data_IF_686493349869
#
_entry.id   IF_686493349869
#
_cell.length_a   1.000
_cell.length_b   1.000
_cell.length_c   1.000
_cell.angle_alpha   90.00
_cell.angle_beta   90.00
_cell.angle_gamma   90.00
#
_symmetry.space_group_name_H-M   'P 1'
#
loop_
_entity.id
_entity.type
_entity.pdbx_description
1 polymer ?
#
# COMPACT_ATOMS: atom_id res chain seq x y z
N UNK A 1 -4.68 28.87 23.45
CA UNK A 1 -6.00 28.02 24.33
C UNK A 1 -6.09 26.38 23.63
N UNK A 2 -6.16 25.37 24.47
CA UNK A 2 -6.75 23.82 23.76
C UNK A 2 -7.79 23.74 23.76
N UNK A 3 -7.97 23.31 22.34
CA UNK A 3 -9.35 22.56 22.37
C UNK A 3 -9.09 21.19 22.25
N UNK A 4 -9.58 20.36 23.57
CA UNK A 4 -9.96 18.81 23.22
C UNK A 4 -11.16 18.47 22.19
N UNK A 5 -10.39 17.57 21.43
CA UNK A 5 -11.45 17.30 20.27
C UNK A 5 -11.87 15.83 21.18
N UNK A 6 -13.60 15.58 21.31
CA UNK A 6 -13.85 14.57 21.81
C UNK A 6 -13.67 13.58 20.61
N UNK A 7 -13.51 12.26 20.67
CA UNK A 7 -13.66 11.11 19.88
C UNK A 7 -14.96 10.49 19.93
N UNK A 8 -16.20 10.44 19.48
CA UNK A 8 -17.41 9.49 19.83
C UNK A 8 -17.02 8.62 19.56
N UNK A 9 -16.77 7.13 20.35
CA UNK A 9 -16.56 6.25 19.69
C UNK A 9 -17.99 5.52 19.72
N UNK A 10 -18.65 5.09 17.95
CA UNK A 10 -19.87 4.59 18.21
C UNK A 10 -19.99 2.91 18.00
N UNK A 11 -20.34 2.28 18.83
CA UNK A 11 -20.03 0.95 18.72
C UNK A 11 -21.34 0.21 18.45
N UNK A 12 -21.75 -0.01 17.14
CA UNK A 12 -22.76 -1.13 16.10
C UNK A 12 -23.06 -2.06 16.95
N UNK A 13 -23.54 -2.54 18.07
CA UNK A 13 -24.10 -3.99 18.24
C UNK A 13 -24.77 -4.37 17.33
N UNK A 14 -24.80 -5.59 16.51
CA UNK A 14 -25.27 -6.23 15.64
C UNK A 14 -26.31 -7.58 16.97
N UNK A 15 -27.27 -7.45 17.07
CA UNK A 15 -27.81 -9.06 17.59
C UNK A 15 -28.36 -9.68 16.60
N UNK A 16 -27.73 -10.78 16.42
CA UNK A 16 -28.35 -12.06 16.12
C UNK A 16 -29.14 -13.08 16.73
N UNK A 17 -30.35 -12.97 16.51
CA UNK A 17 -31.54 -13.62 17.22
C UNK A 17 -31.48 -15.10 16.91
N UNK A 18 -30.71 -15.81 17.60
CA UNK A 18 -31.49 -17.57 16.76
C UNK A 18 -32.75 -17.80 17.31
N UNK A 19 -33.34 -18.15 16.39
CA UNK A 19 -34.85 -18.82 16.55
C UNK A 19 -34.20 -20.69 16.36
N UNK A 20 -35.12 -20.48 17.42
CA UNK A 20 -35.06 -23.10 17.65
C UNK A 20 -36.24 -23.38 17.02
N UNK A 21 -36.32 -24.10 15.87
CA UNK A 21 -37.74 -24.45 15.41
C UNK A 21 -37.73 -26.06 16.15
N UNK A 22 -38.59 -26.29 16.51
CA UNK A 22 -38.83 -27.92 16.89
C UNK A 22 -39.69 -28.94 15.79
N UNK A 23 -39.51 -29.72 15.80
CA UNK A 23 -40.23 -30.70 15.24
C UNK A 23 -39.84 -32.25 15.43
N UNK A 24 -40.52 -32.85 16.49
CA UNK A 24 -41.36 -33.86 16.41
C UNK A 24 -41.76 -35.15 15.92
N UNK A 25 -41.54 -36.14 16.92
CA UNK A 25 -42.79 -37.20 16.71
C UNK A 25 -41.86 -38.64 15.99
N UNK A 26 -41.77 -40.09 16.35
CA UNK A 26 -42.60 -40.65 16.82
C UNK A 26 -42.66 -42.18 16.78
N UNK A 27 -42.47 -43.13 18.21
CA UNK A 27 -42.99 -44.06 17.72
C UNK A 27 -42.31 -45.36 18.75
N UNK A 28 -43.55 -45.59 19.71
CA UNK A 28 -43.24 -47.16 19.95
C UNK A 28 -43.54 -48.06 19.29
N UNK A 29 -43.46 -49.79 19.43
CA UNK A 29 -44.23 -50.47 20.50
C UNK A 29 -43.50 -51.44 21.50
N UNK A 30 -43.92 -51.75 22.64
CA UNK A 30 -44.56 -52.69 23.24
C UNK A 30 -44.08 -54.48 22.81
N UNK A 31 -43.75 -54.94 24.17
CA UNK A 31 -44.18 -56.14 24.94
C UNK A 31 -43.70 -56.16 25.63
N UNK A 32 -44.73 -56.74 26.90
CA UNK A 32 -44.79 -57.63 27.96
C UNK A 32 -44.82 -58.81 28.14
N UNK A 33 -44.96 -59.58 29.10
CA UNK A 33 -43.97 -59.81 30.35
C UNK A 33 -43.26 -61.46 30.84
N UNK A 34 -42.91 -61.46 31.84
CA UNK A 34 -43.03 -62.80 32.71
C UNK A 34 -42.24 -62.99 34.11
N UNK A 35 -43.40 -63.29 34.49
CA UNK A 35 -42.90 -63.14 36.03
C UNK A 35 -41.38 -63.65 36.61
N UNK A 36 -40.83 -63.99 37.77
CA UNK A 36 -41.45 -64.63 39.07
C UNK A 36 -40.68 -64.41 40.33
N UNK A 37 -41.35 -64.25 40.92
CA UNK A 37 -41.37 -64.40 42.52
C UNK A 37 -40.29 -64.00 43.34
N UNK A 38 -39.97 -62.96 44.85
CA UNK A 38 -39.69 -63.89 46.16
C UNK A 38 -38.58 -63.15 46.21
N UNK A 39 -38.44 -62.21 47.34
CA UNK A 39 -37.94 -62.22 48.48
C UNK A 39 -37.94 -60.59 49.36
N UNK A 40 -38.72 -60.86 50.28
CA UNK A 40 -39.38 -59.42 51.07
C UNK A 40 -37.92 -59.02 52.15
N UNK A 41 -37.72 -58.10 51.82
CA UNK A 41 -36.49 -56.69 52.59
C UNK A 41 -37.04 -55.91 52.98
N UNK A 42 -37.45 -55.10 54.19
CA UNK A 42 -37.87 -53.66 54.40
C UNK A 42 -37.46 -52.77 53.85
N UNK A 43 -38.35 -51.86 53.69
CA UNK A 43 -37.74 -50.54 52.46
C UNK A 43 -36.30 -49.74 53.51
N UNK A 44 -35.46 -49.61 53.44
CA UNK A 44 -34.81 -49.28 53.76
C UNK A 44 -35.05 -47.49 53.18
N UNK A 45 -35.36 -46.63 53.79
CA UNK A 45 -35.18 -44.92 53.74
C UNK A 45 -34.67 -44.36 52.71
N UNK A 46 -35.17 -43.96 51.89
CA UNK A 46 -34.24 -43.18 50.55
C UNK A 46 -33.54 -41.95 51.45
N UNK A 47 -31.99 -42.08 51.04
CA UNK A 47 -31.25 -41.18 51.99
C UNK A 47 -31.41 -39.91 50.83
N UNK A 48 -31.52 -39.24 51.29
CA UNK A 48 -31.66 -37.25 50.19
C UNK A 48 -30.48 -37.15 49.97
N UNK A 49 -30.51 -36.85 48.84
CA UNK A 49 -29.29 -35.95 48.02
C UNK A 49 -28.64 -35.21 48.56
N UNK A 50 -27.04 -35.51 49.41
CA UNK A 50 -26.87 -34.33 49.91
C UNK A 50 -26.26 -33.26 48.95
N UNK A 51 -26.75 -32.35 49.15
CA UNK A 51 -26.60 -31.00 48.21
C UNK A 51 -25.38 -30.64 48.02
N UNK A 52 -24.24 -30.74 47.56
CA UNK A 52 -22.79 -30.47 47.53
C UNK A 52 -22.48 -29.42 48.59
N UNK A 53 -21.76 -28.92 49.05
CA UNK A 53 -21.21 -28.15 49.88
C UNK A 53 -20.91 -27.15 48.76
N UNK A 54 -21.09 -25.60 49.08
CA UNK A 54 -20.92 -24.41 48.28
C UNK A 54 -19.71 -24.51 48.37
N UNK A 55 -19.06 -24.60 46.90
CA UNK A 55 -17.70 -24.38 46.79
C UNK A 55 -16.90 -22.66 47.28
N UNK A 56 -16.01 -22.79 47.77
CA UNK A 56 -15.45 -21.73 48.83
C UNK A 56 -14.79 -20.79 47.70
N UNK A 57 -15.29 -19.41 47.76
CA UNK A 57 -14.87 -18.41 47.06
C UNK A 57 -13.28 -18.11 47.06
N UNK A 58 -12.67 -17.30 46.68
CA UNK A 58 -11.00 -17.34 46.87
C UNK A 58 -11.37 -15.35 46.28
N UNK A 59 -10.23 -14.67 46.83
CA UNK A 59 -10.18 -13.28 46.61
C UNK A 59 -9.23 -13.23 45.08
N UNK A 60 -9.75 -12.36 44.52
CA UNK A 60 -8.90 -11.99 43.04
C UNK A 60 -8.46 -10.56 43.49
N UNK A 61 -7.22 -10.20 42.62
CA UNK A 61 -6.90 -8.52 43.02
C UNK A 61 -5.60 -8.16 41.84
N UNK A 62 -5.47 -7.18 41.44
CA UNK A 62 -4.72 -7.09 40.43
C UNK A 62 -3.51 -5.90 41.20
N UNK A 63 -2.20 -6.33 40.03
CA UNK A 63 -1.46 -5.51 40.30
C UNK A 63 -1.09 -4.34 39.43
N UNK A 64 -1.17 -3.08 40.01
CA UNK A 64 -1.24 -1.75 39.17
C UNK A 64 0.29 -1.62 38.79
N UNK A 65 0.10 -1.32 37.62
CA UNK A 65 1.58 -0.97 36.77
C UNK A 65 1.25 0.25 35.97
N UNK A 66 2.45 0.92 35.19
CA UNK A 66 2.47 1.67 34.21
C UNK A 66 2.01 1.10 33.10
N UNK A 67 1.01 1.59 31.53
CA UNK A 67 0.65 1.79 30.57
C UNK A 67 -0.02 0.22 30.32
N UNK A 68 -0.67 0.34 31.40
CA UNK A 68 -2.21 -0.47 31.17
C UNK A 68 -2.91 -0.22 32.19
N UNK A 69 -4.28 -0.38 32.21
CA UNK A 69 -5.29 -0.51 33.31
C UNK A 69 -6.24 -2.13 33.33
N UNK A 70 -6.26 -2.59 34.44
CA UNK A 70 -7.35 -3.84 34.40
C UNK A 70 -8.79 -3.36 34.63
N UNK A 71 -9.27 -3.92 34.16
CA UNK A 71 -10.76 -3.62 34.30
C UNK A 71 -12.04 -4.67 34.30
N UNK A 72 -12.91 -4.99 35.01
CA UNK A 72 -13.88 -6.22 34.95
C UNK A 72 -13.57 -6.95 35.86
N UNK A 73 -12.33 -6.88 36.39
CA UNK A 73 -12.02 -7.54 37.41
C UNK A 73 -12.72 -8.17 38.54
N UNK A 74 -13.49 -9.25 38.76
CA UNK A 74 -14.49 -9.21 40.25
C UNK A 74 -13.94 -9.52 41.07
N UNK A 75 -13.93 -9.17 42.58
CA UNK A 75 -13.17 -9.28 43.35
C UNK A 75 -12.84 -10.60 44.15
N UNK A 76 -13.97 -11.81 43.63
CA UNK A 76 -13.53 -12.89 44.48
C UNK A 76 -14.50 -14.00 43.33
N UNK A 77 -13.89 -15.34 43.13
CA UNK A 77 -14.88 -15.99 42.50
C UNK A 77 -14.39 -17.91 42.89
N UNK A 78 -15.47 -18.62 43.03
CA UNK A 78 -15.12 -19.62 43.04
C UNK A 78 -14.60 -20.62 41.95
N UNK A 79 -13.32 -21.53 43.03
CA UNK A 79 -12.78 -22.48 42.56
C UNK A 79 -13.68 -23.23 40.75
N UNK A 80 -12.95 -22.93 40.03
CA UNK A 80 -13.64 -23.57 38.64
C UNK A 80 -14.13 -22.08 37.89
N UNK A 81 -14.63 -21.61 38.32
CA UNK A 81 -15.11 -20.82 37.40
C UNK A 81 -14.42 -19.70 36.64
N UNK A 82 -14.62 -19.52 35.44
CA UNK A 82 -14.18 -18.54 34.57
C UNK A 82 -14.64 -17.24 34.78
N UNK A 83 -12.92 -16.55 34.76
CA UNK A 83 -13.16 -14.99 35.37
C UNK A 83 -12.62 -14.47 33.82
N UNK A 84 -13.57 -13.02 33.81
CA UNK A 84 -13.36 -12.47 32.44
C UNK A 84 -12.88 -10.93 32.66
N UNK A 85 -11.86 -10.39 32.04
CA UNK A 85 -11.83 -9.19 32.14
C UNK A 85 -11.20 -8.18 31.00
N UNK A 86 -11.29 -7.33 31.03
CA UNK A 86 -10.18 -6.52 29.91
C UNK A 86 -9.31 -5.66 30.18
N UNK A 87 -8.30 -5.28 29.65
CA UNK A 87 -7.12 -5.11 29.53
C UNK A 87 -7.18 -4.09 28.44
N UNK A 88 -7.05 -2.66 29.24
CA UNK A 88 -6.56 -1.48 28.51
C UNK A 88 -5.05 -1.24 28.55
N UNK A 89 -4.61 -0.87 27.72
CA UNK A 89 -3.00 -0.31 27.18
C UNK A 89 -3.04 0.84 26.76
N UNK A 90 -2.28 1.45 27.46
CA UNK A 90 -1.68 2.83 27.14
C UNK A 90 -1.21 2.94 25.22
N UNK A 91 -1.39 3.84 24.65
CA UNK A 91 -0.66 4.14 23.29
C UNK A 91 0.46 3.35 23.27
N UNK A 92 0.88 2.69 22.02
CA UNK A 92 1.69 2.18 21.80
C UNK A 92 2.43 1.01 22.52
N UNK A 93 1.57 0.71 23.59
CA UNK A 93 2.00 -0.44 24.31
C UNK A 93 1.00 -1.57 23.53
N UNK A 94 2.12 -2.61 23.91
CA UNK A 94 0.97 -4.08 23.78
C UNK A 94 1.30 -5.51 25.37
N UNK A 95 0.46 -6.23 25.08
CA UNK A 95 0.87 -6.93 26.12
C UNK A 95 1.98 -8.18 26.53
N UNK A 96 3.20 -7.90 27.27
CA UNK A 96 4.09 -8.73 26.92
C UNK A 96 4.05 -10.49 27.65
N UNK A 97 2.79 -10.27 28.57
CA UNK A 97 2.22 -11.39 29.65
C UNK A 97 1.50 -11.03 30.43
N UNK A 98 0.39 -11.70 30.98
CA UNK A 98 -1.33 -11.58 31.53
C UNK A 98 -1.04 -12.98 32.01
N UNK A 99 -0.65 -13.23 33.58
CA UNK A 99 -1.06 -13.71 34.35
C UNK A 99 -1.82 -14.00 35.41
N UNK A 100 -2.76 -14.58 35.86
CA UNK A 100 -3.54 -14.93 37.34
C UNK A 100 -2.35 -15.95 38.22
N UNK A 101 -1.75 -15.48 39.07
CA UNK A 101 -1.02 -16.13 39.68
C UNK A 101 0.39 -16.84 38.82
N UNK A 102 0.38 -17.93 39.13
CA UNK A 102 1.04 -18.43 37.82
C UNK A 102 0.76 -19.28 36.55
N UNK A 103 -1.00 -19.10 36.10
CA UNK A 103 -1.41 -19.63 34.95
C UNK A 103 -1.42 -18.44 34.19
N UNK A 104 -1.19 -18.52 32.83
CA UNK A 104 -1.01 -17.52 31.85
C UNK A 104 -2.77 -17.36 31.59
N UNK A 105 -3.25 -16.01 31.73
CA UNK A 105 -4.19 -15.63 30.91
C UNK A 105 -4.67 -16.26 29.73
N UNK A 106 -5.65 -16.60 29.17
CA UNK A 106 -6.22 -16.73 27.69
C UNK A 106 -6.62 -15.37 27.07
N UNK A 107 -6.27 -14.59 25.98
CA UNK A 107 -6.99 -13.67 25.08
C UNK A 107 -8.12 -14.40 24.37
N UNK A 108 -9.11 -13.56 24.38
CA UNK A 108 -10.77 -14.38 23.55
C UNK A 108 -10.86 -13.74 22.40
N UNK A 109 -11.27 -13.75 21.63
CA UNK A 109 -11.86 -13.63 20.37
C UNK A 109 -12.52 -11.82 20.44
N UNK A 110 -13.44 -12.06 21.36
CA UNK A 110 -13.43 -10.23 22.18
C UNK A 110 -12.85 -9.11 22.71
N UNK A 111 -11.40 -9.82 21.98
CA UNK A 111 -10.46 -8.92 22.87
C UNK A 111 -10.40 -9.41 24.61
N UNK A 112 -11.33 -9.49 25.55
CA UNK A 112 -11.29 -9.95 26.57
C UNK A 112 -9.71 -10.86 26.80
N UNK A 113 -9.62 -10.92 28.46
CA UNK A 113 -8.68 -12.02 28.86
C UNK A 113 -9.22 -12.90 30.10
N UNK A 114 -9.21 -14.25 29.97
CA UNK A 114 -10.06 -15.03 31.03
C UNK A 114 -9.28 -15.84 31.63
N UNK A 115 -9.19 -16.56 32.67
CA UNK A 115 -8.76 -17.57 33.19
C UNK A 115 -9.62 -18.42 34.37
N UNK A 116 -9.31 -19.71 34.69
CA UNK A 116 -10.19 -20.59 35.65
C UNK A 116 -9.50 -20.48 36.87
N UNK A 117 -10.76 -20.01 37.63
CA UNK A 117 -10.13 -19.79 39.11
C UNK A 117 -9.52 -20.91 39.76
N UNK A 118 -8.23 -20.97 40.33
CA UNK A 118 -7.74 -21.38 41.40
C UNK A 118 -8.36 -21.89 42.63
N UNK A 119 -8.02 -23.37 43.58
CA UNK A 119 -8.62 -22.92 44.85
C UNK A 119 -7.78 -22.00 45.59
N UNK A 120 -7.28 -21.26 45.53
CA UNK A 120 -6.61 -20.87 46.62
C UNK A 120 -6.87 -18.36 45.76
N UNK A 121 -6.31 -17.57 46.13
CA UNK A 121 -6.17 -16.73 45.68
C UNK A 121 -5.47 -16.26 45.09
N UNK A 122 -5.75 -15.25 44.20
CA UNK A 122 -4.80 -15.06 43.01
C UNK A 122 -5.05 -13.15 42.30
N UNK A 123 -3.58 -12.95 42.05
CA UNK A 123 -3.35 -11.56 41.63
C UNK A 123 -2.94 -11.94 40.02
N UNK A 124 -4.02 -11.05 39.39
CA UNK A 124 -3.28 -10.37 37.79
C UNK A 124 -2.41 -9.72 37.84
N UNK A 125 -1.73 -10.27 37.11
CA UNK A 125 -0.37 -10.18 37.14
C UNK A 125 -0.31 -9.49 35.47
N UNK A 126 0.17 -8.30 34.94
CA UNK A 126 0.53 -7.47 33.70
C UNK A 126 1.89 -7.02 33.36
N UNK A 127 2.52 -7.53 32.33
CA UNK A 127 3.59 -7.02 31.73
C UNK A 127 3.06 -6.32 30.60
N UNK A 128 3.60 -4.83 30.44
CA UNK A 128 3.89 -4.94 28.84
C UNK A 128 5.06 -4.01 28.38
N UNK A 129 5.20 -4.09 27.03
CA UNK A 129 6.45 -3.58 26.23
C UNK A 129 5.48 -2.41 25.10
N UNK A 130 6.93 -1.87 24.88
CA UNK A 130 6.68 -1.18 23.11
C UNK A 130 6.00 -2.19 22.23
N UNK A 131 5.00 -1.50 21.70
CA UNK A 131 4.64 -2.41 20.47
C UNK A 131 5.60 -1.85 19.50
N UNK A 132 5.81 -3.25 18.19
CA UNK A 132 6.33 -2.33 16.70
C UNK A 132 5.52 -1.52 15.93
N UNK A 133 6.20 -1.00 15.01
CA UNK A 133 5.69 -0.25 14.15
C UNK A 133 6.54 -0.44 13.10
N UNK A 134 6.16 -0.38 11.60
CA UNK A 134 6.84 -0.69 10.51
C UNK A 134 7.04 0.96 9.99
N UNK A 135 8.35 0.82 8.52
CA UNK A 135 8.36 1.76 7.55
C UNK A 135 7.45 1.05 7.10
N UNK A 136 5.79 1.75 6.42
CA UNK A 136 5.26 1.53 5.32
C UNK A 136 5.52 1.93 3.67
N UNK A 137 6.10 3.16 3.86
CA UNK A 137 6.21 3.50 2.45
C UNK A 137 7.39 4.68 2.71
N UNK A 138 8.20 4.63 1.42
CA UNK A 138 9.45 5.96 1.48
C UNK A 138 9.28 5.92 -0.10
N UNK A 139 8.65 7.16 -0.23
CA UNK A 139 8.63 8.30 -1.26
C UNK A 139 9.56 9.36 -1.49
N UNK A 140 10.65 9.13 -2.67
CA UNK A 140 11.12 10.33 -3.00
C UNK A 140 10.74 11.18 -4.10
N UNK A 141 10.68 12.84 -4.01
CA UNK A 141 10.21 13.29 -5.40
C UNK A 141 10.98 13.08 -6.58
N UNK A 142 10.30 13.21 -7.93
CA UNK A 142 11.04 13.05 -8.92
C UNK A 142 11.75 13.66 -9.85
N UNK A 143 12.47 14.93 -8.96
CA UNK A 143 13.66 15.63 -8.66
C UNK A 143 14.65 15.26 -8.39
N UNK A 144 14.68 14.96 -6.89
CA UNK A 144 15.35 13.80 -6.82
C UNK A 144 15.99 12.26 -7.88
N UNK A 145 15.12 11.76 -8.35
CA UNK A 145 15.55 10.96 -9.37
C UNK A 145 16.63 10.34 -9.97
N UNK A 146 17.73 12.05 -10.07
CA UNK A 146 18.97 11.78 -10.45
C UNK A 146 19.84 11.83 -9.99
N UNK A 147 19.53 11.37 -8.61
CA UNK A 147 20.40 11.39 -7.30
C UNK A 147 20.38 9.94 -6.86
N UNK A 148 19.64 9.54 -7.43
CA UNK A 148 18.96 8.04 -6.72
C UNK A 148 19.20 7.71 -5.33
N UNK A 149 18.16 8.41 -4.45
CA UNK A 149 18.84 8.76 -3.40
C UNK A 149 17.89 7.50 -2.82
N UNK A 150 18.66 7.50 -1.27
CA UNK A 150 18.27 5.96 -0.57
C UNK A 150 18.57 6.65 1.14
N UNK A 151 17.55 5.95 1.75
CA UNK A 151 17.85 6.25 3.34
C UNK A 151 18.89 5.16 3.69
N UNK A 152 19.19 4.72 5.09
CA UNK A 152 19.86 3.76 5.72
C UNK A 152 18.75 2.53 6.05
N UNK A 153 17.45 2.66 6.20
CA UNK A 153 16.32 1.86 6.52
C UNK A 153 15.91 1.42 5.13
N UNK A 154 15.24 0.74 5.20
CA UNK A 154 14.06 0.42 3.86
C UNK A 154 12.30 0.01 4.35
N UNK A 155 11.79 -0.35 3.76
CA UNK A 155 9.99 -0.54 3.63
C UNK A 155 9.79 -1.71 4.46
N UNK A 156 9.49 -2.05 5.75
CA UNK A 156 9.09 -3.43 6.64
C UNK A 156 10.11 -3.21 6.97
N UNK A 157 11.03 -2.18 8.05
CA UNK A 157 11.89 -2.18 9.10
C UNK A 157 10.90 -1.71 10.07
N UNK A 158 11.17 -2.47 11.06
CA UNK A 158 10.58 -2.68 12.13
C UNK A 158 10.82 -1.51 13.73
N UNK A 159 10.86 -0.64 14.10
CA UNK A 159 11.19 0.00 15.24
C UNK A 159 10.23 0.37 16.57
N UNK A 160 10.46 -0.05 17.64
CA UNK A 160 9.44 0.51 18.92
C UNK A 160 8.94 1.42 19.26
N UNK A 161 7.78 2.04 19.54
CA UNK A 161 7.37 2.96 19.83
C UNK A 161 8.02 3.50 20.75
N UNK A 162 8.23 5.09 20.46
CA UNK A 162 8.95 5.98 21.11
C UNK A 162 10.89 5.98 21.14
N UNK A 163 11.34 4.74 20.24
CA UNK A 163 12.71 4.43 19.67
C UNK A 163 13.05 5.80 19.09
N UNK A 164 14.04 6.32 19.41
CA UNK A 164 14.67 7.36 18.36
C UNK A 164 15.35 6.50 17.39
N UNK A 165 15.20 6.89 16.07
CA UNK A 165 15.48 6.50 14.85
C UNK A 165 16.67 6.79 14.20
N UNK A 166 17.64 6.88 14.50
CA UNK A 166 19.12 7.41 13.53
C UNK A 166 19.20 7.35 12.34
N UNK A 167 19.13 7.85 11.17
CA UNK A 167 19.03 7.59 9.41
C UNK A 167 20.36 8.24 8.95
N UNK A 168 20.81 8.11 7.75
CA UNK A 168 21.23 9.17 6.46
C UNK A 168 20.41 8.85 5.35
N UNK A 169 20.01 10.11 4.69
CA UNK A 169 20.15 10.36 3.50
C UNK A 169 21.49 10.33 2.49
N UNK A 170 21.28 9.20 1.54
CA UNK A 170 22.24 9.03 1.11
C UNK A 170 22.52 8.97 -0.44
N UNK A 171 23.03 9.59 -1.77
CA UNK A 171 23.18 9.37 -2.86
C UNK A 171 23.89 8.37 -3.69
N UNK A 172 23.19 7.28 -4.40
CA UNK A 172 23.96 6.10 -5.21
C UNK A 172 24.06 6.81 -6.72
N UNK A 173 23.99 7.79 -6.59
CA UNK A 173 24.59 7.75 -8.55
C UNK A 173 25.15 9.21 -8.77
N UNK A 174 24.90 10.69 -7.83
CA UNK A 174 26.02 11.25 -8.26
C UNK A 174 25.65 12.62 -6.57
N UNK A 175 26.95 13.21 -6.46
CA UNK A 175 26.72 14.27 -5.18
C UNK A 175 25.25 14.87 -5.52
N UNK A 176 24.69 15.21 -4.11
CA UNK A 176 23.79 16.32 -4.01
C UNK A 176 23.94 17.83 -3.99
N UNK A 177 23.39 18.53 -4.56
CA UNK A 177 23.60 20.18 -4.37
C UNK A 177 23.20 20.57 -3.07
N UNK A 178 23.87 21.35 -2.17
CA UNK A 178 23.24 21.79 -0.84
C UNK A 178 22.12 22.71 -1.54
N UNK A 179 22.19 23.78 -2.14
CA UNK A 179 20.94 24.15 -2.93
C UNK A 179 19.97 23.22 -3.70
N UNK A 180 20.03 22.16 -4.04
CA UNK A 180 18.79 21.11 -4.08
C UNK A 180 18.33 20.54 -2.95
N UNK A 181 19.30 20.58 -1.82
CA UNK A 181 18.54 19.65 -0.48
C UNK A 181 18.48 20.95 0.26
N UNK A 182 18.48 22.36 -0.07
CA UNK A 182 18.14 23.36 0.46
C UNK A 182 16.72 23.51 0.49
N UNK A 183 15.95 23.07 -0.38
CA UNK A 183 14.61 23.12 -1.06
C UNK A 183 14.09 21.91 -0.56
N UNK A 184 14.23 20.83 -0.13
CA UNK A 184 13.71 19.55 0.33
C UNK A 184 13.64 19.22 1.97
N UNK A 185 12.37 18.62 2.39
CA UNK A 185 11.92 17.85 3.35
C UNK A 185 12.08 16.68 3.53
N UNK A 186 12.02 16.36 4.34
CA UNK A 186 11.37 14.81 5.23
C UNK A 186 10.08 15.20 5.77
N UNK A 187 9.23 14.15 5.20
CA UNK A 187 7.91 14.34 6.06
C UNK A 187 7.63 13.08 6.25
N UNK A 188 8.11 12.85 7.90
CA UNK A 188 7.62 11.44 8.64
C UNK A 188 6.16 11.92 9.50
N UNK A 189 5.23 11.00 8.81
CA UNK A 189 3.65 11.50 9.44
C UNK A 189 3.75 12.92 9.55
N UNK A 190 3.40 13.46 11.15
CA UNK A 190 2.84 14.79 11.04
C UNK A 190 4.60 15.69 11.81
N UNK A 191 5.68 14.80 11.66
CA UNK A 191 6.93 15.10 11.65
C UNK A 191 7.61 15.68 10.32
N UNK A 192 8.66 16.80 10.38
CA UNK A 192 9.05 17.26 9.64
C UNK A 192 10.24 17.62 9.74
N UNK A 193 11.18 16.97 9.12
CA UNK A 193 12.98 17.36 8.69
C UNK A 193 13.00 18.57 7.65
N UNK A 194 13.27 19.53 8.15
CA UNK A 194 13.95 20.49 6.83
C UNK A 194 15.50 20.26 6.81
N UNK A 195 15.63 19.85 5.65
CA UNK A 195 17.10 19.35 5.41
C UNK A 195 18.06 20.83 4.91
N UNK A 196 17.00 22.33 4.94
CA UNK A 196 18.08 23.59 4.25
C UNK A 196 18.49 23.80 5.66
N UNK A 197 17.35 23.94 6.88
CA UNK A 197 18.03 24.10 7.81
C UNK A 197 19.54 23.39 9.11
N UNK A 198 19.92 22.60 7.97
CA UNK A 198 20.97 21.96 8.16
C UNK A 198 22.23 22.38 7.82
N UNK A 199 22.55 23.49 7.29
CA UNK A 199 23.63 24.39 6.94
C UNK A 199 24.60 23.50 5.98
N UNK A 200 23.87 23.17 5.19
CA UNK A 200 24.86 22.13 4.13
C UNK A 200 25.58 23.09 2.93
N UNK A 201 26.50 23.07 2.73
CA UNK A 201 27.48 23.82 1.82
C UNK A 201 27.40 22.96 0.49
N UNK A 202 27.94 23.28 -0.52
CA UNK A 202 28.83 22.76 -1.72
C UNK A 202 27.87 21.42 -2.40
N UNK A 203 28.89 20.33 -2.42
CA UNK A 203 28.19 18.95 -2.74
C UNK A 203 28.12 17.88 -1.85
N UNK A 204 27.63 17.24 -1.11
CA UNK A 204 27.29 15.81 -0.16
C UNK A 204 26.57 14.68 -0.86
N UNK A 205 27.76 13.83 -0.53
CA UNK A 205 27.30 12.22 -0.94
C UNK A 205 26.24 11.45 0.18
N UNK A 206 26.12 12.39 1.52
CA UNK A 206 25.60 11.63 2.28
C UNK A 206 25.49 13.02 2.93
N UNK A 207 24.20 13.23 3.90
CA UNK A 207 23.47 13.70 4.90
C UNK A 207 23.49 12.94 6.47
N UNK A 208 24.30 13.21 7.32
CA UNK A 208 24.27 11.93 8.42
C UNK A 208 23.44 13.18 9.59
N UNK A 209 23.03 12.29 10.72
CA UNK A 209 22.40 12.81 11.47
C UNK A 209 21.38 13.21 11.85
N UNK A 210 20.36 12.65 11.03
CA UNK A 210 18.68 12.72 10.64
C UNK A 210 18.45 11.72 11.82
N UNK A 211 17.22 11.81 12.28
CA UNK A 211 16.31 11.19 13.02
C UNK A 211 15.30 11.77 13.58
N UNK A 212 13.67 10.79 13.85
CA UNK A 212 13.05 10.84 14.32
C UNK A 212 12.14 10.13 15.37
N UNK A 213 11.66 10.37 16.10
CA UNK A 213 10.91 9.23 17.59
C UNK A 213 9.63 8.02 16.72
N UNK A 214 9.67 6.94 16.72
CA UNK A 214 8.67 6.31 16.26
C UNK A 214 7.50 6.48 16.68
N UNK A 215 6.67 6.75 16.27
CA UNK A 215 5.11 7.05 16.54
C UNK A 215 4.34 5.93 17.01
N UNK A 216 3.05 6.08 17.48
CA UNK A 216 2.46 4.70 18.02
C UNK A 216 1.69 4.23 16.63
N UNK A 217 2.34 4.11 15.50
CA UNK A 217 1.45 3.97 13.98
C UNK A 217 2.73 3.73 13.08
N UNK A 218 2.39 2.83 11.97
CA UNK A 218 3.28 2.97 10.88
C UNK A 218 3.76 4.28 10.30
N UNK A 219 4.79 4.35 9.42
CA UNK A 219 5.49 5.29 9.10
C UNK A 219 5.70 5.36 7.76
N UNK A 220 5.09 6.27 6.72
CA UNK A 220 4.75 7.05 5.86
C UNK A 220 6.04 7.98 5.15
N UNK A 221 7.31 7.50 4.50
CA UNK A 221 8.18 8.57 4.60
C UNK A 221 8.21 9.18 3.47
N UNK A 222 7.97 10.71 3.09
CA UNK A 222 8.28 11.68 2.04
C UNK A 222 9.36 12.46 1.93
N UNK A 223 10.34 12.15 1.10
CA UNK A 223 11.24 13.19 0.85
C UNK A 223 11.08 14.08 -0.48
N UNK A 224 10.36 15.19 -0.40
CA UNK A 224 9.83 16.63 -1.38
C UNK A 224 10.34 17.60 -1.20
N UNK A 225 10.02 18.63 -1.81
CA UNK A 225 10.55 19.78 -1.84
C UNK A 225 9.39 20.30 -0.47
N UNK A 226 10.05 21.36 -0.32
CA UNK A 226 9.34 21.86 0.43
C UNK A 226 9.09 23.56 0.03
N UNK A 227 7.93 24.19 0.77
CA UNK A 227 7.72 25.58 0.38
C UNK A 227 8.97 26.23 1.17
N UNK A 228 9.58 26.89 -0.02
CA UNK A 228 11.07 27.81 0.41
C UNK A 228 10.78 29.38 1.41
N UNK A 229 11.57 29.93 1.98
CA UNK A 229 11.27 31.18 2.54
C UNK A 229 12.28 32.06 1.41
N UNK A 230 11.61 32.89 0.54
CA UNK A 230 12.68 33.20 -0.51
C UNK A 230 12.64 35.12 0.13
N UNK A 231 13.51 35.36 0.79
CA UNK A 231 13.90 36.70 1.31
C UNK A 231 13.72 38.02 0.62
N UNK A 232 14.03 37.77 -0.64
CA UNK A 232 14.12 38.87 -1.75
C UNK A 232 13.00 38.59 -2.96
N UNK A 233 12.36 40.23 -3.37
CA UNK A 233 11.32 40.30 -3.73
C UNK A 233 10.11 41.56 -2.99
N UNK A 234 9.73 42.11 -3.74
CA UNK A 234 8.55 42.89 -3.41
C UNK A 234 8.04 42.17 -2.27
N UNK A 235 7.84 42.72 -1.29
CA UNK A 235 7.31 42.08 0.20
C UNK A 235 5.50 42.44 -0.15
N UNK A 236 5.19 43.30 -1.07
CA UNK A 236 3.92 43.64 -1.49
C UNK A 236 2.59 42.28 -1.98
N UNK A 237 3.84 42.03 -3.02
CA UNK A 237 3.47 40.42 -3.91
C UNK A 237 3.56 38.97 -3.66
N UNK A 238 3.62 39.11 -2.50
CA UNK A 238 3.95 37.89 -1.65
C UNK A 238 2.46 36.64 -1.07
N UNK A 239 2.70 35.51 -1.13
CA UNK A 239 2.12 34.87 -0.63
C UNK A 239 2.72 34.29 0.66
N UNK A 240 2.31 34.48 1.88
CA UNK A 240 2.85 34.49 3.15
C UNK A 240 2.92 32.75 3.38
N UNK A 241 1.89 32.06 3.54
CA UNK A 241 1.65 30.79 3.95
C UNK A 241 0.69 30.32 2.94
N UNK A 242 0.60 28.34 2.97
CA UNK A 242 -0.33 28.11 2.11
C UNK A 242 -1.37 28.03 3.71
N UNK A 243 -2.72 28.37 3.70
CA UNK A 243 -3.54 27.69 4.32
C UNK A 243 -4.42 26.81 3.87
N UNK A 244 -4.85 25.82 4.65
CA UNK A 244 -6.14 24.54 4.59
C UNK A 244 -6.77 24.98 5.27
N UNK A 245 -8.09 25.36 4.52
CA UNK A 245 -9.39 25.40 5.36
C UNK A 245 -9.90 24.26 5.62
N UNK A 246 -9.89 23.39 4.31
CA UNK A 246 -11.38 22.59 4.18
C UNK A 246 -10.48 21.40 3.78
N UNK A 247 -9.96 20.32 3.84
CA UNK A 247 -9.81 18.94 3.34
C UNK A 247 -10.13 17.70 3.56
N UNK A 248 -10.48 16.46 2.82
CA UNK A 248 -11.09 15.45 3.30
C UNK A 248 -10.01 14.95 4.11
N UNK A 249 -10.46 13.83 5.79
CA UNK A 249 -9.82 13.02 6.39
C UNK A 249 -8.45 12.17 5.55
N UNK A 250 -9.03 11.58 4.15
CA UNK A 250 -8.00 10.69 3.43
C UNK A 250 -7.29 11.44 2.52
N UNK A 251 -7.17 12.77 2.53
CA UNK A 251 -6.18 13.58 1.98
C UNK A 251 -5.34 14.22 2.20
N UNK A 252 -3.92 13.99 2.38
CA UNK A 252 -3.21 14.38 3.64
C UNK A 252 -2.70 15.53 2.58
N UNK A 253 -2.44 17.22 3.22
CA UNK A 253 -1.67 17.95 1.95
C UNK A 253 -0.33 18.33 2.76
N UNK A 254 0.97 18.41 1.69
CA UNK A 254 2.04 18.38 2.60
C UNK A 254 2.74 20.21 2.19
N UNK A 255 2.33 20.83 3.47
CA UNK A 255 2.68 22.32 2.72
C UNK A 255 3.42 22.91 4.33
N UNK A 256 4.99 23.19 3.79
CA UNK A 256 5.34 24.42 4.91
C UNK A 256 4.63 25.26 5.47
N UNK A 257 4.75 25.88 6.43
CA UNK A 257 4.08 27.06 7.24
C UNK A 257 4.08 28.10 6.59
N UNK A 258 5.17 28.30 5.32
CA UNK A 258 5.92 29.41 4.99
C UNK A 258 5.55 28.99 3.56
N UNK A 259 5.15 29.68 2.66
CA UNK A 259 5.05 29.42 1.35
C UNK A 259 5.65 30.52 0.68
N UNK A 260 6.64 30.80 -0.30
CA UNK A 260 6.38 32.34 -0.97
C UNK A 260 6.39 32.00 -2.27
N UNK A 261 5.96 32.81 -3.10
CA UNK A 261 5.99 33.04 -4.94
C UNK A 261 6.64 34.18 -4.78
N UNK A 262 7.42 33.89 -5.22
CA UNK A 262 8.47 34.86 -6.38
C UNK A 262 8.03 34.77 -8.03
N UNK A 263 7.51 35.84 -8.55
CA UNK A 263 7.16 35.99 -9.65
C UNK A 263 8.84 36.26 -11.07
N UNK A 264 9.62 36.14 -10.24
CA UNK A 264 10.87 36.25 -10.91
C UNK A 264 11.37 35.27 -11.34
N UNK A 265 11.21 33.85 -10.90
CA UNK A 265 11.81 33.07 -10.83
C UNK A 265 10.55 31.96 -11.43
N UNK A 266 10.33 31.85 -12.41
CA UNK A 266 9.10 30.56 -13.14
C UNK A 266 9.36 29.42 -12.79
N UNK A 267 10.54 28.69 -11.99
CA UNK A 267 10.59 27.73 -11.83
C UNK A 267 10.15 27.29 -10.13
N UNK A 268 9.81 28.11 -9.35
CA UNK A 268 9.54 27.68 -8.10
C UNK A 268 8.15 27.46 -7.32
N UNK A 269 7.99 25.76 -7.61
CA UNK A 269 6.53 25.31 -6.68
C UNK A 269 5.88 26.20 -7.19
N UNK A 270 4.88 25.47 -8.25
CA UNK A 270 3.63 25.39 -8.77
C UNK A 270 3.14 24.32 -8.63
N UNK A 271 3.63 23.43 -7.33
CA UNK A 271 2.90 22.38 -6.94
C UNK A 271 2.90 22.03 -5.58
N UNK A 272 1.63 21.99 -5.20
CA UNK A 272 1.50 21.14 -3.76
C UNK A 272 1.26 19.86 -3.56
N UNK A 273 2.31 19.06 -2.94
CA UNK A 273 1.46 18.23 -2.92
C UNK A 273 0.88 17.58 -2.14
N UNK A 274 0.06 16.24 -2.56
CA UNK A 274 -0.94 15.55 -1.61
C UNK A 274 -0.69 14.15 -1.72
N UNK A 275 -1.26 13.18 -0.72
CA UNK A 275 -0.87 12.47 -0.47
C UNK A 275 -2.31 11.66 -0.48
N UNK A 276 -3.00 10.76 -0.68
CA UNK A 276 -4.23 9.64 -0.60
C UNK A 276 -3.99 8.65 0.84
N UNK A 277 -5.03 8.18 1.72
CA UNK A 277 -4.70 7.63 2.46
C UNK A 277 -6.54 6.38 2.01
N UNK A 278 -5.99 5.32 1.68
CA UNK A 278 -7.50 5.12 1.38
C UNK A 278 -7.88 5.28 0.31
N UNK A 279 -8.88 4.90 0.05
CA UNK A 279 -9.14 5.12 -1.62
C UNK A 279 -9.70 6.65 -2.36
N UNK A 280 -9.26 7.61 -1.83
CA UNK A 280 -9.38 9.09 -1.81
C UNK A 280 -8.97 9.85 -3.32
N UNK A 281 -10.10 10.71 -3.77
CA UNK A 281 -9.64 11.34 -5.20
C UNK A 281 -9.67 12.60 -4.90
N UNK A 282 -8.71 13.58 -5.02
CA UNK A 282 -9.75 15.06 -5.34
C UNK A 282 -10.54 15.06 -6.30
N UNK A 283 -11.35 15.94 -5.86
CA UNK A 283 -12.65 16.21 -6.97
C UNK A 283 -12.82 17.95 -7.23
N UNK A 284 -12.36 18.71 -6.97
CA UNK A 284 -12.28 20.10 -6.99
C UNK A 284 -11.23 20.61 -5.84
N UNK A 285 -10.84 22.04 -6.36
CA UNK A 285 -9.65 22.72 -5.19
C UNK A 285 -10.56 23.80 -5.77
N UNK A 286 -10.31 24.82 -4.67
CA UNK A 286 -10.70 26.17 -4.61
C UNK A 286 -9.70 26.87 -4.39
N UNK A 287 -9.52 28.01 -4.18
CA UNK A 287 -8.49 29.34 -3.74
C UNK A 287 -9.06 30.55 -3.31
N UNK A 288 -8.52 31.30 -2.09
CA UNK A 288 -8.70 32.74 -2.26
C UNK A 288 -7.41 33.37 -1.50
N UNK A 289 -7.02 34.39 -1.80
CA UNK A 289 -5.79 34.73 -0.51
C UNK A 289 -6.61 36.24 0.08
N UNK A 290 -5.88 36.36 1.12
CA UNK A 290 -6.45 37.51 2.11
C UNK A 290 -7.07 38.87 1.33
N UNK A 291 -6.35 39.14 0.35
CA UNK A 291 -6.71 40.56 -0.60
C UNK A 291 -7.82 40.16 -1.70
N UNK A 292 -8.34 38.83 -1.69
CA UNK A 292 -9.61 38.26 -2.64
C UNK A 292 -11.16 37.58 -1.58
N UNK A 293 -12.00 38.68 -1.91
CA UNK A 293 -12.99 37.72 -0.58
C UNK A 293 -13.90 36.37 -1.34
N UNK A 294 -14.10 36.13 -2.97
CA UNK A 294 -14.06 35.43 -3.50
C UNK A 294 -13.66 33.91 -3.53
N UNK A 295 -14.18 32.93 -3.55
CA UNK A 295 -13.66 31.82 -4.02
C UNK A 295 -13.36 31.18 -5.28
N UNK A 296 -12.05 30.99 -5.91
CA UNK A 296 -11.66 30.66 -7.37
C UNK A 296 -11.71 29.33 -7.48
N UNK A 297 -12.08 28.69 -8.16
CA UNK A 297 -11.86 27.03 -8.28
C UNK A 297 -10.25 26.61 -9.58
N UNK A 298 -9.89 25.90 -8.89
CA UNK A 298 -8.37 25.65 -9.60
C UNK A 298 -8.53 24.95 -10.66
N UNK A 299 -8.18 24.46 -11.88
CA UNK A 299 -8.13 24.35 -12.72
C UNK A 299 -7.86 22.58 -12.45
N UNK A 300 -8.28 21.37 -12.20
CA UNK A 300 -7.62 20.13 -11.83
C UNK A 300 -7.10 19.28 -12.67
N UNK A 301 -6.06 18.94 -12.99
CA UNK A 301 -5.01 17.82 -13.87
C UNK A 301 -4.01 17.13 -13.09
N UNK A 302 -4.72 16.06 -12.11
CA UNK A 302 -3.96 15.21 -10.85
C UNK A 302 -3.82 13.67 -12.08
N UNK A 303 -2.32 13.40 -11.70
CA UNK A 303 -2.46 11.54 -11.85
C UNK A 303 -1.48 11.13 -10.51
N UNK A 304 -2.18 10.36 -10.12
CA UNK A 304 -1.88 9.35 -8.91
C UNK A 304 -0.60 8.26 -8.86
N UNK A 305 0.07 8.69 -8.34
CA UNK A 305 1.39 7.80 -8.29
C UNK A 305 1.74 7.28 -7.05
N UNK A 306 1.78 5.78 -7.17
CA UNK A 306 1.97 5.61 -5.42
C UNK A 306 1.00 6.29 -4.35
N UNK A 307 -0.10 6.40 -4.46
CA UNK A 307 -0.72 7.41 -3.59
C UNK A 307 -0.35 8.58 -3.52
N UNK A 308 0.29 9.27 -4.38
CA UNK A 308 1.03 10.71 -4.17
C UNK A 308 0.46 11.26 -5.53
N UNK A 309 0.04 12.60 -5.36
CA UNK A 309 0.08 13.45 -6.57
C UNK A 309 -0.02 14.81 -6.15
N UNK A 310 -0.06 15.78 -6.93
CA UNK A 310 0.21 17.40 -6.75
C UNK A 310 -1.07 18.11 -7.29
N UNK A 311 -1.42 19.50 -6.64
CA UNK A 311 -2.40 20.38 -7.02
C UNK A 311 -1.12 21.51 -8.02
N UNK A 312 -1.65 21.86 -8.62
CA UNK A 312 -0.96 22.45 -9.31
C UNK A 312 -1.02 24.04 -9.75
N UNK A 313 -0.33 24.89 -9.13
CA UNK A 313 -0.62 26.43 -8.54
C UNK A 313 -0.38 27.36 -9.76
N UNK A 314 -0.16 26.60 -10.71
CA UNK A 314 0.63 27.55 -11.89
C UNK A 314 -0.12 28.32 -12.46
N UNK A 315 -1.26 28.36 -12.22
CA UNK A 315 -2.87 28.66 -12.94
C UNK A 315 -3.37 29.84 -11.28
N UNK A 316 -2.90 30.00 -10.61
CA UNK A 316 -3.06 31.37 -9.84
C UNK A 316 -2.98 32.53 -10.57
N UNK A 317 -3.45 33.33 -10.52
CA UNK A 317 -3.75 34.86 -11.55
C UNK A 317 -2.35 35.39 -10.29
N UNK A 318 -0.90 35.48 -10.55
CA UNK A 318 -0.11 36.01 -10.15
C UNK A 318 0.29 37.06 -9.78
N UNK A 319 -1.05 38.17 -10.36
CA UNK A 319 -0.87 39.45 -10.35
C UNK A 319 -1.55 40.18 -8.79
N UNK A 320 -2.35 39.14 -8.80
CA UNK A 320 -3.57 39.62 -7.48
C UNK A 320 -3.73 38.96 -6.42
N UNK A 321 -3.24 38.49 -6.29
CA UNK A 321 -3.21 37.15 -5.07
C UNK A 321 -2.14 37.86 -4.05
N UNK A 322 -2.36 38.15 -3.08
CA UNK A 322 -1.18 38.84 -1.78
C UNK A 322 -2.06 38.13 -0.67
N UNK A 323 -1.08 37.81 0.52
CA UNK A 323 -1.02 37.33 1.81
C UNK A 323 -1.06 35.98 2.21
N UNK A 324 -1.72 35.48 2.98
CA UNK A 324 -2.28 34.07 3.19
C UNK A 324 -3.02 32.90 1.66
N UNK A 325 -2.30 32.41 1.32
CA UNK A 325 -3.52 31.94 0.19
C UNK A 325 -4.32 30.53 1.03
N UNK A 326 -5.43 30.71 1.04
CA UNK A 326 -6.50 29.41 1.42
C UNK A 326 -6.82 28.59 0.66
N UNK A 327 -6.80 27.57 0.48
CA UNK A 327 -7.35 26.15 -0.26
C UNK A 327 -8.38 25.58 0.67
N UNK A 328 -9.48 25.40 -0.48
CA UNK A 328 -10.07 24.10 -0.10
C UNK A 328 -10.86 22.89 -0.71
N UNK A 329 -10.34 22.25 -0.35
CA UNK A 329 -10.11 20.76 -1.45
C UNK A 329 -11.02 19.77 -0.95
N UNK A 330 -12.31 19.67 -2.02
CA UNK A 330 -12.92 18.49 -1.88
C UNK A 330 -12.78 16.97 -2.52
N UNK A 331 -13.00 16.37 -1.75
CA UNK A 331 -12.73 14.90 -2.56
C UNK A 331 -13.78 13.61 -2.44
N UNK A 332 -13.60 13.06 -2.92
CA UNK A 332 -14.49 11.62 -2.74
C UNK A 332 -13.84 10.12 -2.16
N UNK A 333 -14.14 9.23 -1.30
CA UNK A 333 -14.16 7.73 -1.60
C UNK A 333 -14.68 7.56 -2.79
N UNK A 334 -13.67 6.43 -3.49
CA UNK A 334 -13.58 5.46 -4.68
C UNK A 334 -13.79 4.16 -4.11
N UNK A 335 -14.37 3.24 -5.27
CA UNK A 335 -13.92 1.85 -4.99
C UNK A 335 -12.16 1.64 -5.22
N UNK A 336 -11.79 0.53 -4.57
CA UNK A 336 -10.80 -0.11 -4.93
C UNK A 336 -11.02 -1.35 -5.63
N UNK A 337 -10.54 -1.60 -6.42
CA UNK A 337 -10.97 -2.87 -7.78
C UNK A 337 -9.28 -3.79 -7.30
N UNK A 338 -9.55 -5.39 -7.88
CA UNK A 338 -8.48 -6.22 -8.22
C UNK A 338 -7.94 -6.13 -8.85
N UNK A 339 -6.29 -6.14 -9.48
CA UNK A 339 -5.47 -6.61 -10.69
C UNK A 339 -5.07 -8.13 -10.46
N UNK A 340 -5.75 -8.66 -10.87
CA UNK A 340 -5.13 -10.11 -10.98
C UNK A 340 -4.22 -10.69 -12.16
N UNK A 341 -3.11 -11.50 -11.96
CA UNK A 341 -1.81 -11.79 -12.83
C UNK A 341 -2.03 -12.98 -13.06
N UNK A 342 -2.67 -13.77 -14.06
CA UNK A 342 -2.59 -15.42 -14.42
C UNK A 342 -1.10 -15.54 -15.21
N UNK A 343 -0.35 -16.90 -14.66
CA UNK A 343 0.63 -16.86 -15.68
C UNK A 343 1.84 -15.77 -15.64
N UNK A 344 1.89 -15.13 -14.63
CA UNK A 344 3.05 -14.34 -14.46
C UNK A 344 4.39 -14.49 -14.35
N UNK A 345 4.55 -16.19 -13.97
CA UNK A 345 5.52 -16.81 -14.18
C UNK A 345 6.78 -16.35 -15.07
N UNK A 346 6.14 -16.48 -16.70
CA UNK A 346 6.27 -16.52 -18.10
C UNK A 346 7.29 -15.10 -18.30
N UNK A 347 6.79 -14.21 -17.52
CA UNK A 347 7.14 -12.19 -17.38
C UNK A 347 8.23 -12.19 -16.12
N UNK A 348 9.27 -11.22 -16.45
CA UNK A 348 9.47 -10.44 -15.14
C UNK A 348 9.29 -8.85 -15.22
N UNK A 349 8.50 -8.84 -14.28
CA UNK A 349 8.10 -7.06 -14.41
C UNK A 349 9.00 -6.17 -13.44
N UNK A 350 9.15 -4.80 -14.15
CA UNK A 350 10.37 -4.43 -13.79
C UNK A 350 9.83 -3.32 -12.49
N UNK A 351 8.17 -3.29 -12.19
CA UNK A 351 7.99 -3.42 -10.91
C UNK A 351 6.40 -4.60 -10.61
N UNK A 352 6.99 -5.22 -9.21
CA UNK A 352 5.91 -5.71 -9.24
C UNK A 352 4.51 -5.06 -9.14
N UNK A 353 3.36 -5.52 -10.07
CA UNK A 353 2.02 -4.58 -9.81
C UNK A 353 1.79 -4.90 -8.65
N UNK A 354 0.64 -3.43 -8.03
CA UNK A 354 -0.38 -3.85 -6.26
C UNK A 354 -1.20 -4.76 -7.05
N UNK A 355 -1.88 -5.63 -5.34
CA UNK A 355 -2.50 -6.20 -6.08
C UNK A 355 -4.47 -5.99 -5.68
N UNK A 356 -4.08 -4.29 -5.98
CA UNK A 356 -5.85 -3.34 -6.12
C UNK A 356 -4.97 -2.23 -6.61
N UNK A 357 -6.17 -1.63 -7.24
CA UNK A 357 -6.05 -0.08 -7.68
C UNK A 357 -7.31 0.47 -7.47
N UNK A 358 -7.28 1.70 -7.18
CA UNK A 358 -8.35 2.93 -7.20
C UNK A 358 -9.20 3.29 -8.24
N UNK A 359 -10.28 3.36 -8.21
CA UNK A 359 -10.88 3.26 -9.59
C UNK A 359 -10.39 4.57 -10.51
N UNK A 360 -10.14 4.59 -11.69
CA UNK A 360 -9.13 5.64 -12.22
C UNK A 360 -8.28 5.71 -12.35
N UNK A 361 -7.25 5.27 -11.47
CA UNK A 361 -6.07 5.46 -11.15
C UNK A 361 -5.46 4.61 -12.78
N UNK A 362 -3.93 5.02 -12.93
CA UNK A 362 -3.37 4.50 -14.02
C UNK A 362 -2.62 3.11 -13.44
N UNK A 363 -2.57 2.10 -14.52
CA UNK A 363 -2.15 0.93 -14.46
C UNK A 363 -0.99 1.14 -15.46
N UNK A 364 -0.23 0.81 -15.05
CA UNK A 364 1.55 1.14 -16.18
C UNK A 364 2.33 0.09 -15.58
N UNK A 365 2.35 -1.25 -16.84
CA UNK A 365 2.82 -2.51 -15.99
C UNK A 365 4.18 -2.61 -17.19
N UNK A 366 5.65 -2.55 -16.92
CA UNK A 366 6.47 -3.01 -17.99
C UNK A 366 7.29 -4.02 -18.05
N UNK A 367 7.35 -5.27 -18.54
CA UNK A 367 7.94 -6.66 -18.22
C UNK A 367 8.54 -7.00 -19.45
N UNK A 368 9.62 -8.12 -18.84
CA UNK A 368 10.50 -8.92 -19.92
C UNK A 368 9.79 -10.24 -19.62
N UNK A 369 9.83 -10.99 -20.87
CA UNK A 369 10.34 -12.44 -21.35
C UNK A 369 11.23 -12.98 -20.55
N UNK A 370 10.96 -14.08 -19.41
CA UNK A 370 11.74 -15.47 -18.97
C UNK A 370 11.99 -16.16 -19.81
N UNK A 371 11.71 -16.22 -21.38
CA UNK A 371 12.97 -17.41 -22.00
C UNK A 371 12.68 -15.84 -23.26
N UNK A 372 13.73 -15.87 -23.45
CA UNK A 372 14.20 -15.31 -24.71
C UNK A 372 14.24 -15.93 -26.31
N UNK A 373 13.65 -17.25 -26.07
CA UNK A 373 13.13 -18.02 -27.58
C UNK A 373 11.49 -18.11 -27.52
N UNK A 374 10.94 -17.32 -26.56
CA UNK A 374 9.89 -17.36 -26.81
C UNK A 374 9.01 -15.43 -26.95
N UNK A 375 7.96 -15.77 -27.83
CA UNK A 375 7.32 -14.73 -27.35
C UNK A 375 5.95 -14.58 -26.59
N UNK A 376 6.09 -13.46 -25.41
CA UNK A 376 5.28 -13.48 -24.76
C UNK A 376 3.85 -12.68 -25.19
N UNK A 377 2.79 -13.29 -24.80
CA UNK A 377 1.50 -13.13 -25.31
C UNK A 377 0.43 -12.18 -24.10
N UNK A 378 -0.33 -11.31 -24.28
CA UNK A 378 -1.30 -11.57 -23.06
C UNK A 378 -2.69 -10.87 -23.39
N UNK A 379 -3.81 -10.92 -22.82
CA UNK A 379 -4.99 -10.92 -22.51
C UNK A 379 -5.41 -10.39 -21.66
N UNK A 380 -6.20 -9.20 -21.76
CA UNK A 380 -6.54 -7.92 -20.71
C UNK A 380 -8.67 -8.39 -20.67
N UNK A 381 -8.66 -8.86 -19.35
CA UNK A 381 -10.29 -9.04 -19.61
C UNK A 381 -10.71 -7.84 -18.27
N UNK A 382 -12.00 -7.08 -18.64
CA UNK A 382 -12.42 -6.18 -17.79
C UNK A 382 -11.75 -4.56 -17.76
N UNK A 383 -10.71 -4.66 -18.72
CA UNK A 383 -10.05 -3.32 -19.03
C UNK A 383 -10.05 -2.97 -20.48
N UNK A 384 -10.00 -1.52 -21.19
CA UNK A 384 -9.70 -1.67 -22.98
C UNK A 384 -8.49 -1.09 -22.87
N UNK A 385 -7.79 -2.16 -23.11
CA UNK A 385 -6.04 -1.90 -23.70
C UNK A 385 -6.19 -1.71 -24.84
N UNK A 386 -5.34 -0.42 -25.30
CA UNK A 386 -5.07 -0.19 -26.81
C UNK A 386 -3.68 -0.32 -27.11
N UNK A 387 -3.07 -1.27 -26.00
CA UNK A 387 -1.94 -1.37 -26.56
C UNK A 387 -1.83 -3.06 -27.47
N UNK A 388 -0.61 -3.32 -28.25
CA UNK A 388 -0.77 -4.58 -28.83
C UNK A 388 -0.91 -5.94 -27.64
N UNK A 389 -1.26 -6.34 -28.33
CA UNK A 389 -0.73 -8.02 -27.63
C UNK A 389 0.40 -8.58 -26.77
N UNK A 390 1.85 -8.00 -28.13
CA UNK A 390 2.91 -8.34 -28.00
C UNK A 390 4.16 -7.22 -27.41
N UNK A 391 3.13 -6.47 -27.02
CA UNK A 391 4.12 -5.19 -26.06
C UNK A 391 4.23 -5.49 -25.09
N UNK A 392 5.50 -4.87 -24.86
CA UNK A 392 6.03 -5.17 -23.29
C UNK A 392 5.43 -4.30 -22.38
N UNK A 393 4.83 -3.54 -22.44
CA UNK A 393 4.10 -2.63 -21.77
C UNK A 393 2.85 -2.84 -21.88
N UNK A 394 2.06 -2.73 -20.85
CA UNK A 394 0.40 -2.45 -20.28
C UNK A 394 0.20 -1.17 -20.16
N UNK A 395 -1.08 -0.72 -20.57
CA UNK A 395 -1.11 1.28 -19.85
C UNK A 395 -2.94 0.74 -20.33
N UNK A 396 -3.41 1.11 -18.82
CA UNK A 396 -4.81 1.53 -19.26
C UNK A 396 -5.11 2.18 -17.36
N UNK A 397 -6.32 2.97 -17.54
CA UNK A 397 -7.09 3.41 -15.88
C UNK A 397 -7.82 2.53 -15.89
N UNK A 398 -7.47 2.26 -14.38
CA UNK A 398 -8.32 1.18 -13.54
C UNK A 398 -9.82 1.51 -13.79
N UNK A 399 -10.54 0.50 -14.39
CA UNK A 399 -11.63 0.70 -14.58
C UNK A 399 -13.01 0.37 -13.15
N UNK A 400 -14.41 0.83 -13.53
CA UNK A 400 -15.36 0.53 -12.02
C UNK A 400 -15.39 -1.22 -11.49
N UNK A 401 -14.35 -1.89 -11.98
CA UNK A 401 -14.41 -3.53 -11.98
C UNK A 401 -12.68 -4.54 -11.86
N UNK A 402 -13.24 -5.01 -11.54
CA UNK A 402 -11.95 -6.43 -11.39
C UNK A 402 -11.35 -6.33 -12.92
N UNK A 403 -9.87 -6.26 -12.62
CA UNK A 403 -9.28 -6.22 -13.92
C UNK A 403 -8.44 -7.96 -13.86
N UNK A 404 -8.17 -8.87 -14.77
CA UNK A 404 -7.29 -9.63 -14.97
C UNK A 404 -6.59 -10.16 -16.31
N UNK A 405 -5.29 -9.91 -15.80
CA UNK A 405 -4.14 -10.01 -17.01
C UNK A 405 -3.73 -11.48 -17.03
N UNK A 406 -4.30 -12.05 -18.22
CA UNK A 406 -3.66 -13.92 -18.60
C UNK A 406 -2.45 -13.27 -19.80
N UNK A 407 -1.04 -14.07 -19.17
CA UNK A 407 -0.19 -14.64 -20.03
C UNK A 407 0.18 -14.94 -20.82
N UNK A 408 0.80 -15.52 -21.81
CA UNK A 408 0.76 -16.68 -22.27
C UNK A 408 2.48 -16.25 -22.81
N UNK A 409 3.11 -17.82 -22.90
CA UNK A 409 4.45 -17.87 -24.20
C UNK A 409 4.48 -18.73 -25.14
N UNK A 410 4.57 -18.24 -26.10
CA UNK A 410 4.62 -18.97 -27.48
C UNK A 410 5.92 -19.18 -28.26
N UNK A 411 6.54 -20.40 -28.54
CA UNK A 411 7.91 -20.58 -29.33
C UNK A 411 7.75 -19.78 -30.33
N UNK A 412 8.94 -19.23 -30.57
CA UNK A 412 9.62 -18.31 -32.05
C UNK A 412 9.64 -19.31 -33.01
N UNK A 413 8.74 -18.87 -33.81
CA UNK A 413 9.41 -19.98 -35.34
C UNK A 413 11.03 -19.77 -36.00
N UNK A 414 11.21 -20.96 -35.81
CA UNK A 414 12.53 -20.77 -36.45
C UNK A 414 12.90 -20.20 -37.89
N UNK A 415 13.61 -19.29 -38.62
CA UNK A 415 14.08 -18.83 -39.68
C UNK A 415 15.20 -20.07 -39.64
N UNK A 416 15.25 -20.54 -41.57
CA UNK A 416 15.66 -21.43 -41.79
C UNK A 416 15.66 -20.81 -43.37
N UNK A 417 16.94 -20.88 -44.01
CA UNK A 417 17.08 -20.42 -45.46
C UNK A 417 17.40 -21.66 -45.73
N UNK A 418 16.76 -22.01 -47.37
CA UNK A 418 17.32 -23.59 -48.34
C UNK A 418 18.68 -23.50 -48.75
N UNK A 419 19.59 -23.71 -49.01
CA UNK A 419 20.66 -23.94 -49.96
C UNK A 419 20.48 -23.69 -51.32
N UNK A 420 20.29 -22.64 -52.50
CA UNK A 420 20.38 -22.64 -53.44
C UNK A 420 21.60 -22.62 -54.49
N UNK A 421 21.30 -22.66 -55.50
CA UNK A 421 22.75 -22.58 -56.45
C UNK A 421 22.54 -21.34 -57.15
N UNK A 422 23.53 -20.63 -57.04
CA UNK A 422 23.44 -18.80 -57.15
C UNK A 422 23.25 -18.28 -56.24
N UNK A 423 22.68 -18.61 -54.96
CA UNK A 423 22.65 -17.40 -53.66
C UNK A 423 24.21 -17.77 -52.78
N UNK A 424 25.06 -16.52 -52.81
CA UNK A 424 26.04 -17.00 -51.76
C UNK A 424 25.56 -16.37 -50.10
N UNK A 425 24.90 -15.61 -49.74
CA UNK A 425 24.44 -15.38 -48.63
C UNK A 425 22.90 -15.53 -48.37
N UNK A 426 22.14 -15.58 -47.01
CA UNK A 426 21.08 -15.24 -47.12
C UNK A 426 20.54 -14.85 -45.59
N UNK A 427 20.26 -13.94 -45.55
CA UNK A 427 20.17 -13.06 -43.66
C UNK A 427 18.82 -12.64 -43.66
N UNK A 428 18.45 -13.02 -42.73
CA UNK A 428 16.80 -12.17 -42.04
C UNK A 428 17.36 -10.81 -41.06
N UNK A 429 16.78 -10.06 -41.15
CA UNK A 429 16.53 -9.01 -40.14
C UNK A 429 15.22 -8.21 -39.72
N UNK A 430 15.70 -8.10 -38.21
CA UNK A 430 14.17 -6.96 -37.56
C UNK A 430 13.86 -5.88 -37.76
N UNK A 431 14.97 -4.53 -38.92
CA UNK A 431 14.71 -3.78 -39.30
C UNK A 431 15.24 -3.97 -40.77
N UNK A 432 14.61 -2.77 -42.03
CA UNK A 432 14.50 -2.22 -43.08
C UNK A 432 16.05 -1.56 -42.54
N UNK A 433 16.30 -1.07 -41.80
CA UNK A 433 17.59 0.05 -42.06
C UNK A 433 18.82 -0.81 -41.56
N UNK A 434 19.70 -1.17 -42.36
CA UNK A 434 21.05 -1.56 -42.07
C UNK A 434 21.80 -0.84 -40.68
N UNK A 435 22.05 0.02 -40.66
CA UNK A 435 22.75 0.37 -39.41
C UNK A 435 22.19 0.01 -38.27
N UNK A 436 20.55 -0.41 -37.90
CA UNK A 436 20.21 -0.60 -36.64
C UNK A 436 19.76 -1.82 -36.57
N UNK A 437 20.20 -2.93 -37.66
CA UNK A 437 19.19 -4.08 -38.27
C UNK A 437 20.03 -4.88 -37.64
N UNK A 438 19.59 -6.04 -36.68
CA UNK A 438 20.31 -7.17 -36.09
C UNK A 438 19.71 -8.35 -36.86
N UNK A 439 20.39 -9.31 -37.16
CA UNK A 439 20.83 -10.93 -37.90
C UNK A 439 19.90 -11.39 -36.68
N UNK A 440 18.46 -12.04 -37.00
CA UNK A 440 17.44 -13.26 -36.65
C UNK A 440 17.46 -14.16 -37.25
N UNK A 441 17.52 -14.77 -36.13
CA UNK A 441 17.33 -16.69 -36.69
C UNK A 441 15.89 -17.45 -36.31
N UNK A 442 15.47 -16.22 -35.46
CA UNK A 442 13.70 -16.52 -35.62
C UNK A 442 13.03 -15.77 -34.86
N UNK A 443 11.24 -15.69 -35.12
CA UNK A 443 10.60 -14.51 -35.38
C UNK A 443 9.51 -15.08 -34.95
N UNK A 444 8.25 -14.48 -34.21
CA UNK A 444 7.09 -14.85 -33.54
C UNK A 444 6.20 -14.76 -35.23
N UNK A 445 5.09 -16.00 -34.86
CA UNK A 445 4.13 -15.54 -35.65
C UNK A 445 3.82 -14.48 -36.73
N UNK A 446 3.49 -13.96 -37.67
CA UNK A 446 2.98 -12.22 -37.72
C UNK A 446 4.45 -11.41 -37.74
N UNK A 447 5.76 -11.78 -37.25
CA UNK A 447 6.58 -10.64 -37.78
C UNK A 447 6.93 -10.14 -39.09
N UNK A 448 7.07 -9.12 -39.41
CA UNK A 448 7.74 -8.53 -40.26
C UNK A 448 9.04 -8.71 -40.62
N UNK A 449 9.70 -9.27 -41.57
CA UNK A 449 10.70 -9.65 -41.71
C UNK A 449 11.48 -9.29 -43.33
N UNK A 450 13.02 -8.92 -42.79
CA UNK A 450 13.74 -8.08 -43.89
C UNK A 450 14.88 -9.67 -44.35
N UNK A 451 14.61 -9.47 -45.43
CA UNK A 451 15.36 -10.91 -45.51
C UNK A 451 16.63 -10.09 -47.07
N UNK A 452 17.61 -10.04 -46.40
CA UNK A 452 18.57 -9.72 -47.60
C UNK A 452 19.48 -11.29 -48.23
N UNK A 453 19.43 -11.21 -49.26
CA UNK A 453 20.13 -12.07 -49.96
C UNK A 453 21.26 -11.71 -50.77
N UNK A 454 22.43 -12.24 -51.05
CA UNK A 454 23.71 -11.74 -51.81
C UNK A 454 23.80 -12.74 -53.08
N UNK A 455 23.10 -12.66 -54.58
CA UNK A 455 23.93 -13.44 -55.03
C UNK A 455 25.16 -13.75 -55.75
N UNK A 456 25.52 -14.81 -56.08
CA UNK A 456 27.07 -15.42 -56.60
C UNK A 456 26.95 -14.18 -57.64
N UNK A 457 28.02 -14.10 -58.38
CA UNK A 457 28.88 -13.60 -59.47
C UNK A 457 28.32 -13.99 -61.03
N UNK A 458 27.67 -13.71 -61.84
CA UNK A 458 26.96 -13.91 -63.17
C UNK A 458 24.93 -14.72 -62.43
N UNK A 459 24.45 -14.09 -61.08
CA UNK A 459 23.53 -15.03 -61.10
C UNK A 459 22.71 -13.75 -60.60
N UNK A 460 21.28 -13.62 -60.41
CA UNK A 460 20.52 -12.60 -60.33
C UNK A 460 19.17 -13.58 -59.55
N UNK A 461 18.77 -12.82 -58.42
CA UNK A 461 17.91 -13.74 -57.38
C UNK A 461 16.31 -12.95 -58.24
N UNK A 462 15.42 -13.47 -58.28
CA UNK A 462 14.81 -13.39 -59.43
C UNK A 462 13.00 -13.58 -58.32
N UNK A 463 13.31 -14.10 -57.20
CA UNK A 463 11.92 -14.50 -56.48
C UNK A 463 12.39 -14.79 -54.97
N UNK A 464 11.36 -14.68 -54.07
CA UNK A 464 11.94 -15.12 -52.87
C UNK A 464 10.80 -16.08 -52.15
N UNK A 465 10.84 -16.76 -51.48
CA UNK A 465 9.39 -18.09 -51.03
C UNK A 465 9.39 -18.14 -49.36
N UNK A 466 8.31 -18.01 -48.99
CA UNK A 466 8.41 -18.40 -47.98
C UNK A 466 7.78 -19.60 -47.42
N UNK A 467 8.24 -20.75 -46.86
CA UNK A 467 7.89 -22.04 -46.89
C UNK A 467 7.41 -22.67 -48.03
N UNK A 468 8.49 -22.20 -48.97
CA UNK A 468 8.12 -23.08 -50.51
C UNK A 468 6.63 -22.81 -51.19
N UNK A 469 5.96 -22.00 -50.54
CA UNK A 469 4.85 -20.84 -51.10
C UNK A 469 5.34 -20.39 -52.63
N UNK A 470 4.84 -21.06 -53.59
CA UNK A 470 5.14 -20.42 -54.72
C UNK A 470 4.09 -19.69 -55.69
N UNK A 471 2.86 -19.50 -54.90
CA UNK A 471 2.16 -18.36 -54.98
C UNK A 471 1.92 -16.86 -54.49
N UNK A 472 2.70 -16.57 -53.47
CA UNK A 472 2.85 -15.66 -52.59
C UNK A 472 4.29 -15.46 -52.53
N UNK A 473 4.78 -14.82 -53.42
CA UNK A 473 5.88 -14.05 -53.47
C UNK A 473 6.22 -13.50 -52.68
N UNK A 474 7.47 -13.42 -51.69
CA UNK A 474 8.07 -11.90 -50.93
C UNK A 474 8.25 -10.60 -51.99
N UNK A 475 7.52 -9.90 -51.36
CA UNK A 475 8.23 -8.44 -52.29
C UNK A 475 9.46 -7.96 -51.86
N UNK A 476 9.89 -7.69 -52.97
CA UNK A 476 11.71 -7.18 -53.40
C UNK A 476 11.82 -5.98 -53.12
N UNK A 477 12.70 -5.29 -52.52
CA UNK A 477 12.72 -3.91 -52.74
C UNK A 477 14.15 -3.40 -53.66
#
# INVERSE_FOLDING_TARGET
>A
MKKTSKLALISLLAAISLTACGGKESSKPSSTPTNNTGNSQAPSKPSTPSTPAPKPSYAITATEGEGYKVEGLPETAKEGETVTFTLTLDQGKEADSVKAGDVDCTLNDDGSYSFTMPGEAVNVAVTVKNKKFKINSIYFDSGMSYYNPTLSFKVGDEFEFGQKVDFTLSSASSSFYASTLGREAIFINDEVIDLGSLGLSGSVTTVDNLSFTMPAEDVDIYVMPKAVDMTSGDADKRINKIVIDEAPSGIKVFSSEKFLYDSTYSYVFNSLYVARTDSYIVTKVSYKADNVSEWTELALSMTWTDNISFISLSNLNRGTVTGDLHLKIEGKKVASHKLTIVNGDVVTFNKQPAATYVEGDPVSLSFTGVDADKVIKYDIQGATNTAYSTDTNIQFNMPGNDVTITFSATDKGKITFETIEGVESAVAKDSAYSYYANEITSAYPGAILYVYATPKAGYTITAAYINGDKEHKVTMG
#
